data_IF_063582822361
#
_entry.id   IF_063582822361
#
_cell.length_a   1.000
_cell.length_b   1.000
_cell.length_c   1.000
_cell.angle_alpha   90.00
_cell.angle_beta   90.00
_cell.angle_gamma   90.00
#
_symmetry.space_group_name_H-M   'P 1'
#
loop_
_entity.id
_entity.type
_entity.pdbx_description
1 polymer ?
#
# COMPACT_ATOMS: atom_id res chain seq x y z
N UNK A 1 13.40 50.52 39.37
CA UNK A 1 12.27 50.36 38.20
C UNK A 1 11.70 49.00 38.19
N UNK A 2 10.59 49.25 38.23
CA UNK A 2 9.99 48.28 38.18
C UNK A 2 8.94 47.93 36.58
N UNK A 3 8.70 47.34 35.96
CA UNK A 3 7.56 46.95 35.21
C UNK A 3 7.13 45.49 35.32
N UNK A 4 6.27 44.97 35.73
CA UNK A 4 5.78 43.71 35.39
C UNK A 4 4.19 44.19 34.26
N UNK A 5 3.78 42.92 33.48
CA UNK A 5 2.55 42.82 32.78
C UNK A 5 2.88 42.33 31.90
N UNK A 6 2.50 40.75 31.88
CA UNK A 6 1.61 40.49 31.08
C UNK A 6 1.34 39.73 29.34
N UNK A 7 1.97 38.61 29.35
CA UNK A 7 1.74 37.65 28.05
C UNK A 7 0.41 37.64 28.00
N UNK A 8 0.03 37.96 26.24
CA UNK A 8 -1.35 37.59 26.13
C UNK A 8 -1.42 36.48 25.45
N UNK A 9 -2.06 35.62 25.73
CA UNK A 9 -2.75 34.11 25.45
C UNK A 9 -3.28 33.91 23.70
N UNK A 10 -2.13 33.42 23.38
CA UNK A 10 -2.03 32.27 21.98
C UNK A 10 -3.60 32.01 22.40
N UNK A 11 -4.50 32.04 21.22
CA UNK A 11 -5.63 31.72 20.97
C UNK A 11 -5.32 29.96 19.97
N UNK A 12 -5.48 29.00 20.41
CA UNK A 12 -5.79 27.48 19.85
C UNK A 12 -6.52 27.80 18.33
N UNK A 13 -5.91 27.51 17.39
CA UNK A 13 -6.35 27.55 16.03
C UNK A 13 -7.40 26.49 16.45
N UNK A 14 -8.89 26.73 15.94
CA UNK A 14 -10.09 25.27 15.44
C UNK A 14 -9.08 24.53 14.41
N UNK A 15 -9.09 23.24 14.93
CA UNK A 15 -8.76 22.04 14.07
C UNK A 15 -10.08 22.11 13.49
N UNK A 16 -9.79 22.22 12.22
CA UNK A 16 -10.51 22.35 10.66
C UNK A 16 -10.63 20.85 10.68
N UNK A 17 -11.61 19.88 11.95
CA UNK A 17 -11.79 18.37 11.43
C UNK A 17 -12.52 18.61 10.32
N UNK A 18 -11.60 18.41 9.43
CA UNK A 18 -11.57 17.95 7.62
C UNK A 18 -13.09 16.78 7.10
N UNK A 19 -13.52 17.01 6.98
CA UNK A 19 -14.96 15.97 6.82
C UNK A 19 -13.91 14.37 6.42
N UNK A 20 -14.49 13.43 7.25
CA UNK A 20 -13.54 12.06 6.79
C UNK A 20 -14.39 11.94 5.96
N UNK A 21 -13.76 12.20 4.81
CA UNK A 21 -14.90 10.75 3.84
C UNK A 21 -14.78 9.54 4.09
N UNK A 22 -16.04 8.90 3.83
CA UNK A 22 -15.92 7.70 4.53
C UNK A 22 -14.97 7.34 3.10
N UNK A 23 -13.93 6.45 3.13
CA UNK A 23 -13.14 5.99 2.42
C UNK A 23 -13.89 5.21 1.60
N UNK A 24 -13.97 4.98 0.21
CA UNK A 24 -14.65 4.83 -0.87
C UNK A 24 -14.07 3.17 -1.19
N UNK A 25 -13.63 2.25 0.42
CA UNK A 25 -12.98 0.72 -0.52
C UNK A 25 -14.06 -0.06 -0.30
N UNK A 26 -14.92 0.09 -0.34
CA UNK A 26 -16.11 -0.96 -0.50
C UNK A 26 -16.61 -1.25 -1.89
N UNK A 27 -15.75 -0.66 -3.20
CA UNK A 27 -15.81 -1.42 -4.60
C UNK A 27 -14.27 -1.47 -4.85
N UNK A 28 -13.03 -1.60 -4.10
CA UNK A 28 -11.58 -1.61 -4.84
C UNK A 28 -11.84 -3.09 -5.59
N UNK A 29 -10.77 -3.52 -6.14
CA UNK A 29 -10.57 -5.02 -6.77
C UNK A 29 -9.77 -5.45 -6.26
N UNK A 30 -9.99 -6.51 -5.50
CA UNK A 30 -9.54 -7.40 -4.56
C UNK A 30 -7.75 -6.44 -4.50
N UNK A 31 -7.59 -5.95 -3.35
CA UNK A 31 -6.16 -5.46 -3.09
C UNK A 31 -5.45 -6.57 -2.68
N UNK A 32 -4.39 -6.66 -3.55
CA UNK A 32 -3.52 -7.64 -3.90
C UNK A 32 -2.51 -7.45 -2.99
N UNK A 33 -2.14 -8.02 -1.73
CA UNK A 33 -1.30 -7.83 -0.63
C UNK A 33 0.30 -7.33 -0.94
N UNK A 34 0.51 -6.26 -0.81
CA UNK A 34 2.15 -5.99 -1.10
C UNK A 34 3.08 -6.51 -0.84
N UNK A 35 3.32 -7.42 -1.14
CA UNK A 35 5.09 -8.21 -0.89
C UNK A 35 6.19 -7.93 -1.76
N UNK A 36 7.24 -7.38 -0.93
CA UNK A 36 8.55 -7.14 -1.65
C UNK A 36 9.34 -8.10 -2.25
N UNK A 37 8.91 -9.30 -2.65
CA UNK A 37 9.19 -10.48 -3.07
C UNK A 37 8.53 -10.50 -4.77
N UNK A 38 7.57 -9.68 -5.01
CA UNK A 38 6.32 -9.70 -6.12
C UNK A 38 7.56 -9.06 -6.72
N UNK A 39 7.61 -9.50 -7.83
CA UNK A 39 8.17 -8.76 -8.93
C UNK A 39 6.83 -8.44 -10.54
N UNK A 40 6.44 -7.41 -10.89
CA UNK A 40 5.11 -6.85 -11.16
C UNK A 40 6.08 -6.30 -12.79
N UNK A 41 5.97 -7.33 -13.92
CA UNK A 41 6.27 -6.96 -15.31
C UNK A 41 5.65 -6.94 -16.61
N UNK A 42 5.25 -5.46 -17.10
CA UNK A 42 4.73 -5.00 -17.71
C UNK A 42 4.43 -6.29 -19.14
N UNK A 43 3.49 -6.67 -19.66
CA UNK A 43 3.91 -7.01 -20.47
C UNK A 43 2.80 -6.51 -21.58
N UNK A 44 3.09 -6.12 -23.18
CA UNK A 44 2.35 -5.31 -23.78
C UNK A 44 1.96 -6.08 -25.05
N UNK A 45 0.71 -7.02 -25.19
CA UNK A 45 0.96 -7.98 -26.29
C UNK A 45 0.25 -7.63 -27.34
N UNK A 46 -0.62 -6.63 -27.59
CA UNK A 46 -1.14 -5.31 -28.56
C UNK A 46 -1.34 -4.29 -27.81
N UNK A 47 -1.30 -3.71 -27.34
CA UNK A 47 -1.94 -2.59 -26.94
C UNK A 47 -2.65 -2.61 -25.59
N UNK A 48 -2.99 -3.46 -25.26
CA UNK A 48 -3.42 -4.14 -23.85
C UNK A 48 -2.58 -4.11 -23.11
N UNK A 49 -2.62 -3.16 -21.67
CA UNK A 49 -1.95 -2.70 -20.70
C UNK A 49 -2.45 -4.48 -19.31
N UNK A 50 -1.40 -5.00 -19.80
CA UNK A 50 -1.22 -6.82 -19.04
C UNK A 50 -0.09 -6.92 -17.91
N UNK A 51 -0.17 -7.12 -17.19
CA UNK A 51 0.40 -7.24 -15.93
C UNK A 51 1.32 -8.64 -15.21
N UNK A 52 2.54 -9.19 -15.92
CA UNK A 52 2.98 -10.80 -15.49
C UNK A 52 3.59 -10.74 -14.00
N UNK A 53 3.02 -11.52 -12.97
CA UNK A 53 4.02 -11.21 -11.75
C UNK A 53 4.46 -12.69 -11.53
N UNK A 54 5.68 -12.54 -10.98
CA UNK A 54 6.64 -13.31 -10.70
C UNK A 54 6.90 -13.29 -9.33
N UNK A 55 6.84 -14.15 -8.25
CA UNK A 55 6.80 -14.30 -6.83
C UNK A 55 8.72 -14.64 -7.15
N UNK A 56 9.48 -14.36 -6.12
CA UNK A 56 10.85 -14.24 -6.11
C UNK A 56 10.99 -14.99 -4.54
N UNK A 57 10.06 -15.25 -4.04
CA UNK A 57 10.34 -15.97 -2.78
C UNK A 57 10.59 -17.29 -2.91
N UNK A 58 11.14 -18.00 -1.72
CA UNK A 58 12.65 -17.62 -0.88
C UNK A 58 13.86 -17.10 -1.47
N UNK A 59 13.62 -17.45 -2.64
CA UNK A 59 15.31 -16.63 -3.38
C UNK A 59 15.16 -15.97 -4.67
N UNK A 60 15.56 -15.37 -4.69
CA UNK A 60 15.10 -14.21 -5.73
C UNK A 60 15.85 -14.19 -7.19
N UNK A 61 16.54 -15.53 -7.33
CA UNK A 61 17.25 -15.97 -8.28
C UNK A 61 16.14 -16.50 -9.18
N UNK A 62 15.30 -17.91 -8.34
CA UNK A 62 14.39 -18.38 -9.09
C UNK A 62 12.84 -17.50 -9.27
N UNK A 63 12.56 -17.33 -10.08
CA UNK A 63 11.23 -16.98 -10.58
C UNK A 63 10.50 -17.55 -10.83
N UNK A 64 9.49 -17.73 -9.97
CA UNK A 64 7.87 -18.32 -10.22
C UNK A 64 7.27 -17.56 -10.56
N UNK A 65 6.66 -17.84 -11.91
CA UNK A 65 5.46 -17.42 -12.38
C UNK A 65 4.14 -17.40 -11.93
N UNK A 66 3.67 -16.44 -11.54
CA UNK A 66 2.28 -16.61 -11.13
C UNK A 66 0.97 -16.62 -11.64
N UNK A 67 1.44 -15.94 -13.59
CA UNK A 67 0.54 -15.38 -14.37
C UNK A 67 0.52 -13.98 -13.94
N UNK A 68 -0.98 -13.82 -14.60
CA UNK A 68 -1.18 -12.08 -14.58
C UNK A 68 -2.11 -11.76 -13.02
N UNK A 69 -1.92 -10.66 -12.80
CA UNK A 69 -1.90 -9.42 -11.71
C UNK A 69 -3.81 -10.68 -11.43
N UNK A 70 -4.31 -10.81 -11.93
CA UNK A 70 -5.70 -11.32 -11.03
C UNK A 70 -5.34 -12.87 -10.97
N UNK A 71 -4.55 -13.78 -12.15
CA UNK A 71 -4.30 -15.12 -11.14
C UNK A 71 -3.57 -14.87 -10.09
N UNK A 72 -2.51 -14.26 -9.86
CA UNK A 72 -1.69 -13.67 -8.57
C UNK A 72 -2.16 -13.35 -7.42
N UNK A 73 -3.29 -12.96 -7.58
CA UNK A 73 -3.99 -12.16 -6.25
C UNK A 73 -4.68 -13.00 -5.50
N UNK A 74 -5.19 -14.18 -5.44
CA UNK A 74 -5.49 -15.08 -4.34
C UNK A 74 -4.23 -16.14 -4.02
N UNK A 75 -3.25 -15.56 -4.80
CA UNK A 75 -2.48 -16.74 -4.68
C UNK A 75 -1.84 -16.12 -3.40
N UNK A 76 -1.42 -14.78 -3.48
CA UNK A 76 -0.26 -13.29 -2.98
C UNK A 76 -1.20 -13.15 -1.81
N UNK A 77 -2.40 -12.76 -1.46
CA UNK A 77 -3.15 -12.76 -0.56
C UNK A 77 -3.52 -14.25 0.82
N UNK A 78 -3.37 -15.63 0.08
CA UNK A 78 -3.07 -16.86 0.74
C UNK A 78 -2.02 -16.97 1.10
N UNK A 79 -0.49 -16.20 0.68
CA UNK A 79 0.75 -16.41 1.36
C UNK A 79 1.03 -15.93 2.87
N UNK A 80 1.67 -16.98 3.04
CA UNK A 80 1.86 -16.69 4.88
C UNK A 80 3.06 -16.22 5.03
N UNK A 81 4.15 -16.14 4.03
CA UNK A 81 5.33 -16.18 4.25
C UNK A 81 5.58 -14.93 5.19
N UNK A 82 6.51 -15.33 6.46
CA UNK A 82 6.88 -14.12 7.24
C UNK A 82 7.47 -13.12 6.96
N UNK A 83 7.77 -11.78 7.36
CA UNK A 83 8.54 -10.87 6.82
C UNK A 83 8.52 -10.37 5.67
N UNK A 84 8.08 -10.93 4.67
CA UNK A 84 7.75 -10.49 3.13
C UNK A 84 7.03 -9.57 2.68
N UNK A 85 5.74 -9.62 3.73
CA UNK A 85 4.77 -8.16 3.75
C UNK A 85 5.21 -7.20 4.15
N UNK A 86 4.46 -5.64 3.35
CA UNK A 86 5.07 -4.90 3.75
C UNK A 86 4.69 -4.17 5.77
N UNK A 87 5.49 -3.55 6.12
CA UNK A 87 4.74 -3.21 8.28
C UNK A 87 3.23 -2.78 8.03
N UNK A 88 2.68 -1.91 6.77
CA UNK A 88 1.66 -1.40 6.70
C UNK A 88 0.89 -2.34 6.19
N UNK A 89 0.72 -3.78 5.84
CA UNK A 89 -0.49 -4.65 5.55
C UNK A 89 -0.42 -6.35 6.41
N UNK A 90 0.75 -6.18 7.28
CA UNK A 90 0.74 -7.04 8.25
C UNK A 90 -0.51 -7.00 9.62
#
# INVERSE_FOLDING_TARGET
MIEGTTAPMAMPLPVVEGPVLPDPSHLAPHRIRRCTFRRLIRVEPRGERRFDVECLYPDRRLPIPLGDLDAATPICNACTASHVFRPDED
#
